data_IF_488903059395
#
_entry.id   IF_488903059395
#
_cell.length_a   1.000
_cell.length_b   1.000
_cell.length_c   1.000
_cell.angle_alpha   90.00
_cell.angle_beta   90.00
_cell.angle_gamma   90.00
#
_symmetry.space_group_name_H-M   'P 1'
#
loop_
_entity.id
_entity.type
_entity.pdbx_description
1 polymer ?
#
# COMPACT_ATOMS: atom_id res chain seq x y z
N UNK A 1 12.82 9.16 0.75
CA UNK A 1 13.17 8.36 2.20
C UNK A 1 13.25 7.12 1.73
N UNK A 2 14.19 5.83 2.59
CA UNK A 2 13.99 4.79 1.85
C UNK A 2 14.26 3.93 3.20
N UNK A 3 13.66 2.83 3.07
CA UNK A 3 13.34 1.83 4.31
C UNK A 3 14.08 0.54 3.84
N UNK A 4 14.93 0.54 4.51
CA UNK A 4 16.12 -1.09 3.87
C UNK A 4 15.83 -2.34 4.80
N UNK A 5 15.07 -2.26 5.89
CA UNK A 5 15.70 -3.46 7.01
C UNK A 5 16.64 -2.95 7.40
N UNK A 6 17.21 -3.94 8.84
CA UNK A 6 18.49 -4.05 9.47
C UNK A 6 19.36 -4.41 8.52
N UNK A 7 19.24 -5.52 8.04
CA UNK A 7 20.38 -6.02 7.19
C UNK A 7 21.12 -5.36 5.94
N UNK A 8 20.46 -4.74 5.22
CA UNK A 8 21.06 -3.71 4.32
C UNK A 8 20.62 -2.37 4.62
N UNK A 9 20.73 -1.60 5.99
CA UNK A 9 20.84 -0.47 6.37
C UNK A 9 22.04 0.04 6.05
N UNK A 10 22.92 -0.42 6.64
CA UNK A 10 24.51 0.04 6.01
C UNK A 10 25.08 0.27 5.10
N UNK A 11 24.49 -0.67 4.24
CA UNK A 11 25.44 -0.91 2.28
C UNK A 11 24.35 0.20 2.10
N UNK A 12 23.21 0.25 2.03
CA UNK A 12 22.50 1.20 1.12
C UNK A 12 22.62 3.25 2.03
N UNK A 13 22.81 2.91 2.94
CA UNK A 13 23.00 4.16 3.60
C UNK A 13 24.59 4.84 2.65
N UNK A 14 25.59 3.47 2.20
CA UNK A 14 26.76 4.11 2.03
C UNK A 14 26.92 3.93 0.56
N UNK A 15 25.61 3.94 -0.10
CA UNK A 15 25.84 3.95 -1.45
C UNK A 15 25.01 5.35 -1.80
N UNK A 16 24.24 5.65 -0.89
CA UNK A 16 23.51 7.30 -0.74
C UNK A 16 24.43 8.35 -0.70
N UNK A 17 25.39 8.19 0.35
CA UNK A 17 25.94 8.56 0.53
C UNK A 17 27.34 8.67 -0.20
N UNK A 18 27.62 8.21 -1.44
CA UNK A 18 28.46 8.52 -2.51
C UNK A 18 27.44 9.00 -3.65
N UNK A 19 26.30 9.10 -3.72
CA UNK A 19 25.73 9.28 -5.19
C UNK A 19 25.22 11.02 -4.75
N UNK A 20 25.70 11.42 -3.73
CA UNK A 20 25.41 12.53 -3.36
C UNK A 20 24.02 13.76 -3.48
N UNK A 21 23.48 12.55 -4.04
CA UNK A 21 21.94 12.77 -2.99
C UNK A 21 20.97 13.08 -2.42
N UNK A 22 20.20 14.02 -1.73
CA UNK A 22 19.84 14.43 -0.72
C UNK A 22 18.89 12.90 -0.27
N UNK A 23 19.17 12.23 0.82
CA UNK A 23 18.35 11.16 0.87
C UNK A 23 18.30 11.65 2.87
N UNK A 24 17.11 10.37 2.83
CA UNK A 24 16.91 9.83 4.34
C UNK A 24 16.60 7.89 4.30
N UNK A 25 17.74 7.28 4.61
CA UNK A 25 17.92 6.07 4.52
C UNK A 25 17.81 5.58 6.19
N UNK A 26 16.42 4.92 6.50
CA UNK A 26 16.13 4.42 7.50
C UNK A 26 16.18 2.65 7.58
N UNK A 27 16.63 2.07 8.58
CA UNK A 27 16.01 0.72 9.19
C UNK A 27 14.49 0.08 8.79
N UNK A 28 13.98 0.96 9.63
CA UNK A 28 12.00 1.06 9.49
C UNK A 28 11.55 2.47 9.35
N UNK A 29 10.42 2.70 9.28
CA UNK A 29 9.97 4.04 9.29
C UNK A 29 8.56 3.51 10.37
N UNK A 30 8.55 4.48 11.51
CA UNK A 30 7.45 4.07 11.99
C UNK A 30 6.48 5.22 11.36
N UNK A 31 6.04 5.92 11.05
CA UNK A 31 5.35 7.14 10.39
C UNK A 31 5.22 6.83 9.10
N UNK A 32 4.59 5.73 8.74
CA UNK A 32 4.74 5.79 7.01
C UNK A 32 3.44 6.39 6.44
N UNK A 33 2.14 6.52 7.28
CA UNK A 33 1.69 7.48 6.68
C UNK A 33 2.22 9.11 6.27
N UNK A 34 2.71 9.86 7.05
CA UNK A 34 3.68 11.18 6.79
C UNK A 34 4.36 10.92 5.39
N UNK A 35 5.48 9.89 5.83
CA UNK A 35 5.83 9.24 4.45
C UNK A 35 4.97 9.16 2.98
N UNK A 36 4.15 8.95 3.56
CA UNK A 36 3.54 8.90 1.97
C UNK A 36 3.21 9.69 1.78
N UNK A 37 2.20 10.74 3.11
CA UNK A 37 1.77 12.53 2.43
C UNK A 37 3.07 12.93 1.81
N UNK A 38 4.19 12.83 2.08
CA UNK A 38 5.10 13.96 1.36
C UNK A 38 5.89 13.08 -0.15
N UNK A 39 5.28 12.20 -0.08
CA UNK A 39 6.31 11.13 -1.19
C UNK A 39 4.79 11.49 -2.78
N UNK A 40 5.82 12.41 -3.77
CA UNK A 40 5.39 11.72 -5.06
C UNK A 40 5.08 10.72 -5.69
N UNK A 41 6.05 9.33 -5.49
CA UNK A 41 6.00 8.28 -6.42
C UNK A 41 6.58 7.71 -4.99
N UNK A 42 5.94 6.10 -5.28
CA UNK A 42 5.79 5.29 -4.03
C UNK A 42 6.94 4.04 -5.04
N UNK A 43 8.15 3.51 -4.42
CA UNK A 43 8.71 2.28 -4.95
C UNK A 43 8.30 0.86 -4.32
N UNK A 44 7.88 0.31 -4.48
CA UNK A 44 7.40 -0.63 -3.25
C UNK A 44 6.65 -1.85 -3.83
N UNK A 45 7.00 -3.23 -2.89
CA UNK A 45 6.03 -4.54 -3.43
C UNK A 45 4.85 -4.14 -3.19
N UNK A 46 4.37 -5.34 -3.74
CA UNK A 46 2.99 -5.40 -3.96
C UNK A 46 1.97 -6.41 -3.18
N UNK A 47 2.65 -6.24 -1.74
CA UNK A 47 1.60 -6.40 -0.45
C UNK A 47 0.26 -5.45 -0.43
N UNK A 48 -0.81 -6.73 0.12
CA UNK A 48 -2.65 -5.96 0.18
C UNK A 48 -2.39 -4.77 0.64
N UNK A 49 -1.88 -4.81 2.19
CA UNK A 49 -1.47 -3.89 2.90
C UNK A 49 -1.06 -2.67 2.67
N UNK A 50 0.14 -2.74 2.07
CA UNK A 50 0.69 -2.14 1.17
C UNK A 50 -0.32 -1.06 0.34
N UNK A 51 -0.72 -2.08 -0.20
CA UNK A 51 -1.45 -1.41 -1.94
C UNK A 51 -2.67 -0.73 -0.62
N UNK A 52 -3.41 -1.27 -0.31
CA UNK A 52 -4.42 -0.48 0.83
C UNK A 52 -4.15 0.98 1.51
N UNK A 53 -2.48 1.18 1.93
CA UNK A 53 -2.31 2.45 2.54
C UNK A 53 -2.10 3.22 1.49
N UNK A 54 -1.39 2.62 0.01
CA UNK A 54 -0.44 3.89 -1.10
C UNK A 54 -2.10 4.18 -1.66
N UNK A 55 -3.06 3.29 -1.61
CA UNK A 55 -4.32 3.54 -2.89
C UNK A 55 -5.56 4.46 -1.29
N UNK A 56 -5.14 4.10 -0.23
CA UNK A 56 -6.23 4.92 0.73
C UNK A 56 -5.56 6.68 0.59
N UNK A 57 -4.31 6.82 1.04
CA UNK A 57 -3.23 8.11 0.25
C UNK A 57 -2.98 8.77 -1.21
N UNK A 58 -4.38 7.84 -2.20
CA UNK A 58 -3.95 8.02 -3.73
C UNK A 58 -2.50 8.71 -3.87
N UNK A 59 -1.65 7.55 -4.00
CA UNK A 59 -0.31 8.08 -4.10
C UNK A 59 -0.04 6.78 -5.65
N UNK A 60 1.01 7.67 -6.33
CA UNK A 60 0.93 6.72 -7.60
C UNK A 60 2.41 5.85 -7.61
N UNK A 61 2.20 4.73 -7.70
CA UNK A 61 3.02 3.50 -7.21
C UNK A 61 3.99 2.47 -7.99
N UNK A 62 5.04 2.28 -8.28
CA UNK A 62 6.27 1.92 -9.05
C UNK A 62 5.88 0.16 -8.10
N UNK A 63 4.72 -0.77 -8.59
CA UNK A 63 4.96 -1.87 -7.89
C UNK A 63 6.04 -3.08 -8.30
N UNK A 64 6.76 -3.36 -7.27
CA UNK A 64 7.82 -4.65 -7.60
C UNK A 64 7.27 -5.75 -6.57
N UNK A 65 6.20 -6.69 -7.41
CA UNK A 65 5.85 -7.76 -6.81
C UNK A 65 6.92 -8.85 -6.68
N UNK A 66 6.31 -9.61 -5.13
CA UNK A 66 7.56 -10.17 -4.85
C UNK A 66 7.45 -11.58 -5.69
N UNK A 67 8.37 -11.93 -6.36
CA UNK A 67 8.22 -13.47 -7.31
C UNK A 67 8.15 -14.46 -6.67
N UNK A 68 8.27 -14.60 -5.27
CA UNK A 68 7.81 -16.08 -4.48
C UNK A 68 6.35 -16.29 -3.52
N UNK A 69 5.58 -14.79 -4.34
CA UNK A 69 4.59 -14.94 -3.37
C UNK A 69 3.78 -15.66 -3.80
N UNK A 70 3.61 -16.45 -2.47
CA UNK A 70 2.34 -17.66 -2.54
C UNK A 70 0.91 -17.20 -3.29
N UNK A 71 0.71 -18.16 -4.21
CA UNK A 71 -0.42 -18.26 -5.31
C UNK A 71 0.17 -16.88 -6.39
N UNK A 72 1.22 -16.22 -6.10
CA UNK A 72 1.32 -14.80 -7.13
C UNK A 72 0.46 -14.01 -6.83
N UNK A 73 0.13 -13.75 -5.85
CA UNK A 73 -0.73 -12.96 -5.18
C UNK A 73 -0.52 -11.66 -5.51
N UNK A 74 0.82 -11.08 -5.19
CA UNK A 74 1.62 -10.04 -4.82
C UNK A 74 1.06 -9.34 -6.51
N UNK A 75 1.68 -10.43 -7.87
CA UNK A 75 1.47 -9.49 -8.93
C UNK A 75 -0.17 -9.59 -9.47
N UNK A 76 -0.85 -10.61 -8.92
CA UNK A 76 -2.46 -9.98 -9.03
C UNK A 76 -2.33 -8.34 -8.40
N UNK A 77 -2.12 -8.25 -7.49
CA UNK A 77 -2.66 -6.99 -6.59
C UNK A 77 -1.68 -5.89 -7.83
N UNK A 78 -0.60 -6.23 -7.77
CA UNK A 78 -0.39 -5.23 -8.90
C UNK A 78 -0.89 -4.85 -10.36
N UNK A 79 -1.42 -5.73 -10.82
CA UNK A 79 -2.15 -5.57 -12.01
C UNK A 79 -3.25 -4.80 -12.18
N UNK A 80 -4.19 -5.49 -10.77
CA UNK A 80 -4.96 -4.09 -10.76
C UNK A 80 -5.07 -2.42 -10.62
N UNK A 81 -4.11 -2.50 -9.89
CA UNK A 81 -3.55 -1.04 -10.05
C UNK A 81 -3.55 -0.55 -11.23
N UNK A 82 -2.47 -1.31 -12.04
CA UNK A 82 -2.02 -1.29 -13.30
C UNK A 82 -3.11 -0.86 -14.26
N UNK A 83 -4.00 -1.81 -14.53
CA UNK A 83 -4.98 -1.59 -15.47
C UNK A 83 -5.86 -0.66 -14.65
N UNK A 84 -5.65 0.01 -13.53
CA UNK A 84 -6.30 1.44 -13.42
C UNK A 84 -5.63 1.89 -13.80
N UNK A 85 -4.64 2.49 -14.66
CA UNK A 85 -3.69 3.22 -14.42
C UNK A 85 -3.77 4.01 -13.23
N UNK A 86 -3.32 3.15 -12.21
CA UNK A 86 -2.78 3.82 -10.45
C UNK A 86 -1.34 3.69 -10.25
N UNK A 87 -1.04 2.48 -10.73
CA UNK A 87 0.54 2.60 -10.78
C UNK A 87 1.04 2.00 -12.13
N UNK A 88 2.47 1.64 -11.98
CA UNK A 88 3.82 0.86 -13.28
C UNK A 88 3.61 -0.63 -12.55
N UNK A 89 3.98 -1.91 -13.02
CA UNK A 89 4.15 -2.66 -13.00
C UNK A 89 5.66 -2.92 -13.18
N UNK A 90 6.39 -3.34 -12.83
CA UNK A 90 8.06 -3.84 -12.87
C UNK A 90 7.82 -5.29 -12.46
N UNK A 91 7.99 -6.27 -13.14
CA UNK A 91 8.71 -7.59 -12.53
C UNK A 91 9.87 -7.55 -12.30
N UNK A 92 9.92 -8.61 -11.38
CA UNK A 92 11.19 -8.78 -10.79
C UNK A 92 12.50 -9.30 -11.69
N UNK A 93 12.31 -10.39 -12.61
CA UNK A 93 13.34 -10.30 -14.08
C UNK A 93 13.21 -9.41 -14.87
N UNK A 94 12.39 -7.91 -14.69
CA UNK A 94 13.17 -6.58 -15.53
C UNK A 94 13.65 -5.67 -14.65
N UNK A 95 13.42 -6.07 -12.92
CA UNK A 95 14.31 -5.01 -12.14
C UNK A 95 15.39 -4.85 -12.45
N UNK A 96 15.93 -3.98 -12.66
CA UNK A 96 16.88 -3.70 -12.93
C UNK A 96 16.90 -1.13 -12.57
N UNK A 97 18.50 -0.99 -12.13
CA UNK A 97 18.53 0.07 -12.03
C UNK A 97 18.18 1.41 -13.18
N UNK A 98 18.13 0.92 -14.56
CA UNK A 98 17.64 1.38 -15.75
C UNK A 98 16.25 1.63 -15.78
N UNK A 99 15.93 0.35 -14.87
CA UNK A 99 14.02 0.64 -15.87
C UNK A 99 13.37 0.76 -14.58
N UNK A 100 13.56 1.31 -13.54
CA UNK A 100 13.68 2.13 -12.23
C UNK A 100 13.64 3.36 -12.63
N UNK A 101 14.98 4.19 -12.98
CA UNK A 101 14.90 5.23 -13.48
C UNK A 101 14.05 5.74 -14.42
N UNK A 102 14.15 4.67 -15.49
CA UNK A 102 13.13 5.10 -16.51
C UNK A 102 11.57 5.33 -16.19
N UNK A 103 11.34 4.50 -15.54
CA UNK A 103 9.61 4.48 -14.48
C UNK A 103 9.53 5.69 -14.06
N UNK A 104 10.81 6.15 -12.69
CA UNK A 104 10.87 7.42 -11.94
C UNK A 104 10.65 9.08 -13.00
N UNK A 105 11.32 8.91 -14.08
CA UNK A 105 11.46 9.86 -15.11
C UNK A 105 10.46 10.41 -15.91
N UNK A 106 9.57 9.42 -16.64
CA UNK A 106 8.22 8.83 -16.83
C UNK A 106 7.45 9.99 -15.45
N UNK A 107 7.32 9.59 -14.50
CA UNK A 107 6.24 9.67 -13.85
C UNK A 107 6.77 11.50 -13.55
N UNK A 108 8.09 12.34 -13.44
CA UNK A 108 8.36 13.31 -13.54
C UNK A 108 7.99 14.17 -14.75
N UNK A 109 8.35 13.32 -15.79
CA UNK A 109 8.24 14.50 -16.97
C UNK A 109 6.92 14.78 -16.70
N UNK A 110 5.43 14.26 -16.85
CA UNK A 110 4.30 14.09 -16.93
C UNK A 110 3.69 14.89 -16.03
N UNK A 111 3.57 15.68 -15.52
CA UNK A 111 2.87 15.97 -14.12
C UNK A 111 0.92 15.84 -14.38
N UNK A 112 0.77 16.03 -15.30
CA UNK A 112 -0.98 15.96 -15.68
C UNK A 112 -1.12 14.07 -15.84
N UNK A 113 -0.27 13.55 -16.21
CA UNK A 113 -0.45 12.27 -15.97
C UNK A 113 -0.48 11.67 -14.45
N UNK A 114 0.49 12.31 -14.01
CA UNK A 114 1.06 12.09 -12.88
C UNK A 114 -0.22 12.44 -11.95
N UNK A 115 -1.12 13.41 -12.07
CA UNK A 115 -1.97 13.79 -11.20
C UNK A 115 -3.26 12.76 -11.50
N UNK A 116 -3.45 12.34 -12.52
CA UNK A 116 -4.49 11.35 -13.36
C UNK A 116 -4.38 9.84 -12.68
N UNK A 117 -3.28 9.61 -12.72
CA UNK A 117 -2.80 8.45 -11.53
C UNK A 117 -3.07 8.60 -9.98
N UNK A 118 -2.66 9.65 -9.79
CA UNK A 118 -3.09 10.14 -8.48
C UNK A 118 -4.68 10.06 -8.00
N UNK A 119 -5.65 10.54 -9.13
CA UNK A 119 -6.98 10.18 -8.63
C UNK A 119 -7.25 9.04 -8.90
N UNK A 120 -7.03 8.34 -9.76
CA UNK A 120 -7.39 6.62 -10.30
C UNK A 120 -6.84 6.09 -9.03
N UNK A 121 -5.41 6.17 -8.25
CA UNK A 121 -5.44 5.80 -6.85
C UNK A 121 -6.25 6.11 -5.91
N UNK A 122 -6.45 6.90 -5.77
CA UNK A 122 -7.33 7.66 -4.64
C UNK A 122 -8.65 6.53 -4.98
N UNK A 123 -8.94 6.49 -5.89
CA UNK A 123 -10.46 5.99 -6.59
C UNK A 123 -10.82 4.63 -6.02
N UNK A 124 -9.37 3.81 -6.49
CA UNK A 124 -9.45 2.42 -5.87
C UNK A 124 -9.46 2.42 -4.52
N UNK A 125 -9.17 3.40 -3.55
CA UNK A 125 -8.92 3.17 -1.89
C UNK A 125 -10.34 2.91 -0.73
N UNK A 126 -10.10 2.31 -0.04
CA UNK A 126 -11.32 2.18 0.72
C UNK A 126 -10.71 2.66 2.09
N UNK A 127 -11.55 4.11 1.75
CA UNK A 127 -10.78 5.07 3.28
C UNK A 127 -12.02 4.52 4.63
N UNK A 128 -12.77 4.15 3.84
CA UNK A 128 -14.18 3.85 4.87
C UNK A 128 -14.20 1.98 5.64
N UNK A 129 -13.06 1.37 5.27
CA UNK A 129 -13.10 -0.08 5.77
C UNK A 129 -13.59 -0.64 6.93
N UNK A 130 -13.01 0.52 8.24
CA UNK A 130 -13.59 0.10 9.38
C UNK A 130 -14.97 0.40 9.57
N UNK A 131 -15.29 1.29 9.20
CA UNK A 131 -16.90 1.32 9.34
C UNK A 131 -17.86 0.04 8.52
N UNK A 132 -17.44 -0.38 7.27
CA UNK A 132 -17.94 -1.22 6.74
C UNK A 132 -17.74 -2.89 7.44
N UNK A 133 -16.40 -2.80 8.06
CA UNK A 133 -16.47 -4.18 8.89
C UNK A 133 -17.30 -4.21 9.98
N UNK A 134 -17.29 -2.56 10.41
CA UNK A 134 -18.31 -2.19 11.94
C UNK A 134 -19.32 -3.03 11.63
N UNK A 135 -20.25 -2.13 9.92
CA UNK A 135 -21.40 -2.30 9.92
C UNK A 135 -21.55 -4.43 9.61
N UNK A 136 -20.95 -4.92 9.25
CA UNK A 136 -21.56 -5.90 8.82
C UNK A 136 -21.41 -6.75 10.07
N UNK A 137 -20.20 -6.86 10.81
CA UNK A 137 -20.51 -7.29 12.24
C UNK A 137 -21.55 -6.95 13.22
N UNK A 138 -22.12 -5.47 12.97
CA UNK A 138 -23.39 -5.51 13.49
C UNK A 138 -25.00 -6.18 13.01
N UNK A 139 -24.48 -6.20 11.37
CA UNK A 139 -26.21 -6.83 10.77
C UNK A 139 -26.06 -8.29 10.82
N UNK A 140 -24.98 -9.19 11.03
CA UNK A 140 -24.50 -10.60 11.29
C UNK A 140 -25.09 -10.88 12.65
N UNK A 141 -24.48 -9.88 13.56
CA UNK A 141 -25.36 -9.98 15.14
C UNK A 141 -26.96 -9.70 15.28
N UNK A 142 -27.34 -8.68 14.44
CA UNK A 142 -28.94 -8.46 14.55
C UNK A 142 -29.30 -9.72 13.84
N UNK A 143 -28.84 -10.39 12.74
CA UNK A 143 -29.24 -11.46 12.26
C UNK A 143 -29.37 -13.21 13.04
N UNK A 144 -28.43 -12.95 13.70
CA UNK A 144 -28.46 -14.03 14.70
C UNK A 144 -29.13 -13.85 15.88
N UNK A 145 -29.21 -12.78 16.57
CA UNK A 145 -30.68 -12.81 17.13
C UNK A 145 -31.91 -12.73 16.75
N UNK A 146 -31.88 -12.54 15.91
CA UNK A 146 -33.58 -12.57 14.81
C UNK A 146 -34.05 -14.24 14.75
N UNK A 147 -32.55 -14.73 14.40
CA UNK A 147 -32.61 -16.34 14.28
C UNK A 147 -32.51 -17.47 15.62
N UNK A 148 -32.13 -16.68 16.76
CA UNK A 148 -32.41 -17.32 18.05
C UNK A 148 -33.51 -16.39 18.44
N UNK A 149 -34.07 -15.34 18.41
CA UNK A 149 -35.49 -15.02 18.65
C UNK A 149 -36.49 -16.29 19.69
N UNK A 150 -36.44 -16.83 20.83
CA UNK A 150 -36.67 -17.29 21.45
C UNK A 150 -36.36 -17.39 23.01
N UNK A 151 -35.08 -16.68 23.09
CA UNK A 151 -35.06 -16.82 24.64
C UNK A 151 -33.92 -15.96 25.32
N UNK A 152 -34.45 -15.28 26.21
CA UNK A 152 -33.94 -14.68 27.17
C UNK A 152 -32.53 -13.42 26.71
N UNK A 153 -33.00 -12.26 27.39
CA UNK A 153 -32.02 -11.23 27.30
C UNK A 153 -30.97 -11.94 27.82
N UNK A 154 -29.53 -11.62 27.10
CA UNK A 154 -28.25 -11.60 28.24
C UNK A 154 -27.79 -9.85 27.46
N UNK A 155 -27.49 -9.01 27.95
CA UNK A 155 -26.50 -7.69 27.54
C UNK A 155 -25.08 -8.23 27.33
N UNK A 156 -24.59 -9.04 26.87
CA UNK A 156 -23.01 -8.74 26.26
C UNK A 156 -22.69 -7.74 26.18
N UNK A 157 -21.84 -6.95 27.26
CA UNK A 157 -20.82 -5.48 26.19
C UNK A 157 -19.58 -6.54 25.64
N UNK A 158 -19.66 -6.05 24.21
CA UNK A 158 -18.34 -6.23 23.97
C UNK A 158 -17.87 -5.20 23.41
N UNK A 159 -16.01 -5.47 23.78
CA UNK A 159 -14.78 -4.72 23.33
C UNK A 159 -14.65 -5.38 21.81
N UNK A 160 -14.54 -4.57 20.98
CA UNK A 160 -13.56 -4.82 19.61
C UNK A 160 -12.39 -4.22 20.06
N UNK A 161 -11.00 -4.42 20.33
CA UNK A 161 -10.18 -4.05 20.41
C UNK A 161 -9.35 -4.52 18.96
N UNK A 162 -9.34 -3.02 18.80
CA UNK A 162 -8.29 -3.60 17.27
C UNK A 162 -7.03 -2.70 17.79
N UNK A 163 -6.28 -4.25 17.49
CA UNK A 163 -4.64 -4.63 17.16
C UNK A 163 -4.21 -3.62 15.54
#
# INVERSE_FOLDING_TARGET
THQTGESDFAMVKREYEKSGFSHDVRPFIDGMAEQYRKASLVICRAGATTLAEVTACGKVSVLIPYPHAAHNHQEKNARVLEAANAGELVLDHELSGTRITQSILRALEDPQRLEEMEENSYQLGSRDATEKVRQICMDLLEDANRKSGHAGKTQGNYVLSCF
#
